data_IF_069647656236
#
_entry.id   IF_069647656236
#
_cell.length_a   1.000
_cell.length_b   1.000
_cell.length_c   1.000
_cell.angle_alpha   90.00
_cell.angle_beta   90.00
_cell.angle_gamma   90.00
#
_symmetry.space_group_name_H-M   'P 1'
#
loop_
_entity.id
_entity.type
_entity.pdbx_description
1 polymer ?
#
# COMPACT_ATOMS: atom_id res chain seq x y z
N UNK A 1 4.17 -9.04 20.85
CA UNK A 1 4.79 -10.62 21.03
C UNK A 1 4.04 -11.42 21.72
N UNK A 2 3.28 -12.53 21.46
CA UNK A 2 2.63 -13.41 22.19
C UNK A 2 1.56 -13.35 23.12
N UNK A 3 0.94 -11.80 23.46
CA UNK A 3 0.10 -11.84 24.07
C UNK A 3 1.08 -11.46 25.55
N UNK A 4 1.81 -10.41 25.57
CA UNK A 4 2.62 -9.72 26.25
C UNK A 4 1.92 -8.59 26.93
N UNK A 5 1.97 -8.06 28.34
CA UNK A 5 1.98 -6.24 28.58
C UNK A 5 2.70 -5.67 27.49
N UNK A 6 2.01 -4.48 27.22
CA UNK A 6 2.83 -3.44 26.52
C UNK A 6 4.33 -3.13 26.66
N UNK A 7 4.42 -3.57 28.45
CA UNK A 7 6.00 -3.12 29.16
C UNK A 7 6.57 -4.46 28.93
N UNK A 8 6.09 -5.63 28.74
CA UNK A 8 7.00 -7.13 28.44
C UNK A 8 7.09 -6.77 27.14
N UNK A 9 7.75 -6.14 26.22
CA UNK A 9 8.44 -6.46 25.00
C UNK A 9 9.87 -6.45 24.75
N UNK A 10 10.37 -7.22 23.95
CA UNK A 10 12.02 -7.45 23.69
C UNK A 10 13.04 -5.93 24.05
N UNK A 11 12.41 -4.98 24.37
CA UNK A 11 12.96 -3.58 25.00
C UNK A 11 12.82 -3.49 26.30
N UNK A 12 12.01 -3.86 27.21
CA UNK A 12 11.79 -3.59 28.33
C UNK A 12 11.06 -2.52 28.62
N UNK A 13 10.66 -1.73 27.47
CA UNK A 13 9.97 -0.36 27.75
C UNK A 13 8.73 0.10 27.41
N UNK A 14 7.72 0.25 28.09
CA UNK A 14 5.92 0.71 28.46
C UNK A 14 6.26 2.14 27.13
N UNK A 15 6.07 1.88 26.26
CA UNK A 15 6.36 2.70 25.01
C UNK A 15 4.53 3.44 25.07
N UNK A 16 3.73 3.38 26.18
CA UNK A 16 2.79 4.40 26.10
C UNK A 16 3.64 5.48 26.57
N UNK A 17 4.30 5.41 27.81
CA UNK A 17 4.75 6.57 28.61
C UNK A 17 6.29 6.72 28.48
N UNK A 18 7.37 5.59 28.09
CA UNK A 18 8.81 6.00 27.54
C UNK A 18 8.56 5.51 26.23
N UNK A 19 10.09 6.60 25.88
CA UNK A 19 10.40 6.35 24.84
C UNK A 19 11.80 5.75 24.57
N UNK A 20 12.47 4.94 23.54
CA UNK A 20 13.32 4.40 23.64
C UNK A 20 14.48 5.74 22.81
N UNK A 21 15.33 5.45 23.52
CA UNK A 21 16.62 6.42 23.52
C UNK A 21 16.94 6.79 21.05
N UNK A 22 16.32 5.84 20.46
CA UNK A 22 16.05 5.91 19.31
C UNK A 22 15.09 6.36 18.71
N UNK A 23 14.11 7.20 19.78
CA UNK A 23 12.50 7.25 19.51
C UNK A 23 12.28 8.44 18.82
N UNK A 24 13.07 9.05 18.31
CA UNK A 24 12.44 10.34 17.41
C UNK A 24 11.64 9.44 15.98
N UNK A 25 11.47 8.37 15.90
CA UNK A 25 10.68 7.77 14.65
C UNK A 25 9.94 7.27 15.36
N UNK A 26 9.90 7.42 16.68
CA UNK A 26 8.88 5.72 17.24
C UNK A 26 7.44 6.66 17.97
N UNK A 27 6.22 6.51 17.26
CA UNK A 27 4.78 6.70 17.66
C UNK A 27 4.26 5.68 18.37
N UNK A 28 2.72 6.21 18.67
CA UNK A 28 1.87 5.27 19.19
C UNK A 28 1.59 4.09 18.05
N UNK A 29 1.26 4.98 17.21
CA UNK A 29 0.94 3.82 15.97
C UNK A 29 1.67 2.66 15.22
N UNK A 30 2.70 2.41 16.07
CA UNK A 30 3.59 1.75 15.93
C UNK A 30 2.88 0.34 16.64
N UNK A 31 2.23 0.40 17.63
CA UNK A 31 1.67 -0.56 18.32
C UNK A 31 0.34 -0.69 18.41
N UNK A 32 -0.20 -2.20 18.15
CA UNK A 32 -1.60 -2.53 18.23
C UNK A 32 -1.75 -3.83 18.93
N UNK A 33 -3.00 -3.93 18.92
CA UNK A 33 -3.60 -5.25 19.68
C UNK A 33 -4.33 -5.72 18.73
N UNK A 34 -4.03 -7.33 18.16
CA UNK A 34 -4.45 -7.81 16.74
C UNK A 34 -4.96 -9.70 17.14
N UNK A 35 -5.90 -9.72 16.93
CA UNK A 35 -6.40 -10.64 16.79
C UNK A 35 -6.20 -11.81 15.47
N UNK A 36 -5.26 -13.21 15.97
CA UNK A 36 -5.11 -13.63 15.18
C UNK A 36 -6.24 -14.74 14.52
N UNK A 37 -6.44 -15.67 13.60
CA UNK A 37 -7.29 -16.89 12.82
C UNK A 37 -7.99 -17.43 14.31
N UNK A 38 -7.14 -17.59 15.23
CA UNK A 38 -7.59 -18.62 16.45
C UNK A 38 -8.17 -17.96 17.23
N UNK A 39 -8.71 -16.20 17.00
CA UNK A 39 -9.56 -15.50 18.09
C UNK A 39 -8.15 -15.35 19.48
N UNK A 40 -7.13 -15.74 19.15
CA UNK A 40 -6.04 -15.09 20.68
C UNK A 40 -5.64 -13.51 20.40
N UNK A 41 -5.49 -13.17 21.54
CA UNK A 41 -5.32 -11.39 21.09
C UNK A 41 -3.59 -11.48 21.14
N UNK A 42 -2.99 -10.79 20.70
CA UNK A 42 -1.40 -10.35 20.64
C UNK A 42 -1.39 -8.76 20.52
N UNK A 43 -0.46 -8.61 21.68
CA UNK A 43 0.04 -6.74 21.50
C UNK A 43 1.23 -6.89 20.60
N UNK A 44 1.51 -6.17 19.25
CA UNK A 44 2.24 -6.15 18.70
C UNK A 44 2.93 -4.66 18.48
N UNK A 45 4.10 -4.88 18.23
CA UNK A 45 5.01 -3.63 18.00
C UNK A 45 5.80 -3.62 16.09
N UNK A 46 5.76 -3.13 15.92
CA UNK A 46 6.58 -2.54 14.49
C UNK A 46 7.92 -1.05 14.63
N UNK A 47 8.83 -1.80 15.06
CA UNK A 47 10.00 -1.03 14.90
C UNK A 47 11.01 -0.92 13.70
N UNK A 48 12.05 -0.07 13.36
CA UNK A 48 12.71 -0.17 12.72
C UNK A 48 14.17 -1.30 13.23
N UNK A 49 14.77 -1.61 12.17
CA UNK A 49 15.68 -2.22 12.27
C UNK A 49 16.40 -1.81 12.41
N UNK A 50 17.33 -1.44 13.71
CA UNK A 50 18.76 -0.67 13.49
C UNK A 50 19.73 -0.94 13.14
N UNK A 51 19.79 -2.24 12.64
CA UNK A 51 21.24 -3.01 12.06
C UNK A 51 21.09 -3.22 10.86
N UNK A 52 19.97 -3.04 9.99
CA UNK A 52 19.66 -2.88 8.46
C UNK A 52 20.67 -1.59 8.13
N UNK A 53 21.59 -2.47 7.24
CA UNK A 53 23.20 -1.61 6.37
C UNK A 53 22.36 -0.72 5.80
N UNK A 54 20.99 -0.60 5.18
CA UNK A 54 20.72 0.45 4.43
C UNK A 54 20.34 1.67 5.09
N UNK A 55 19.47 1.70 6.12
CA UNK A 55 19.34 2.67 6.16
C UNK A 55 18.77 2.89 7.80
N UNK A 56 19.65 2.23 8.46
CA UNK A 56 20.57 2.32 9.80
C UNK A 56 18.83 2.13 11.28
N UNK A 57 17.58 1.84 10.69
CA UNK A 57 16.70 1.81 11.43
C UNK A 57 16.09 4.19 10.97
N UNK A 58 16.21 4.50 10.31
CA UNK A 58 15.64 5.25 9.87
C UNK A 58 14.32 5.06 9.43
N UNK A 59 13.08 5.34 9.62
CA UNK A 59 12.07 5.00 9.16
C UNK A 59 10.81 6.18 8.79
N UNK A 60 10.18 6.87 8.16
CA UNK A 60 9.18 7.71 7.42
C UNK A 60 7.92 7.56 8.83
N UNK A 61 7.34 8.33 8.60
CA UNK A 61 5.93 8.44 9.41
C UNK A 61 5.08 7.25 8.64
N UNK A 62 4.96 7.26 7.45
CA UNK A 62 4.12 5.96 6.92
C UNK A 62 4.72 4.59 7.65
N UNK A 63 6.09 4.34 7.60
CA UNK A 63 6.12 3.45 8.07
C UNK A 63 6.23 2.69 10.09
N UNK A 64 6.60 4.02 10.18
CA UNK A 64 5.76 4.34 11.88
C UNK A 64 4.32 3.93 12.17
N UNK A 65 3.41 3.96 11.50
CA UNK A 65 2.05 3.93 11.23
C UNK A 65 1.72 2.23 10.75
N UNK A 66 2.41 1.59 10.39
CA UNK A 66 2.47 0.41 9.46
C UNK A 66 1.29 -0.67 10.62
N UNK A 67 1.78 -0.59 11.75
CA UNK A 67 0.53 -1.48 12.52
C UNK A 67 -0.95 -1.01 12.77
N UNK A 68 -1.08 0.22 12.65
CA UNK A 68 -2.54 0.85 12.16
C UNK A 68 -2.71 0.32 11.02
N UNK A 69 -2.11 0.92 9.99
CA UNK A 69 -2.91 0.56 8.68
C UNK A 69 -3.17 -0.62 8.81
N UNK A 70 -2.02 -1.99 9.08
CA UNK A 70 -2.88 -3.60 8.58
C UNK A 70 -3.96 -3.93 9.40
N UNK A 71 -4.50 -3.14 10.51
CA UNK A 71 -5.16 -3.76 11.18
C UNK A 71 -6.65 -2.51 11.72
N UNK A 72 -7.78 -2.89 12.09
CA UNK A 72 -8.51 -2.29 12.47
C UNK A 72 -8.24 -1.75 14.11
N UNK A 73 -8.72 -0.61 14.42
CA UNK A 73 -8.66 -0.77 16.27
C UNK A 73 -8.55 -1.55 17.23
N UNK A 74 -9.85 -2.77 16.55
CA UNK A 74 -10.41 -3.75 17.38
C UNK A 74 -9.30 -4.92 17.28
N UNK A 75 -8.51 -4.41 16.42
CA UNK A 75 -7.14 -5.66 15.86
C UNK A 75 -7.50 -6.60 14.64
N UNK A 76 -8.86 -6.38 14.56
CA UNK A 76 -9.05 -7.57 13.15
C UNK A 76 -8.31 -7.05 11.95
N UNK A 77 -7.50 -7.87 11.07
CA UNK A 77 -7.12 -7.57 9.71
C UNK A 77 -7.91 -6.79 8.90
N UNK A 78 -7.70 -5.80 8.27
CA UNK A 78 -8.66 -5.14 7.31
C UNK A 78 -9.00 -5.75 6.19
N UNK A 79 -10.24 -5.68 5.69
CA UNK A 79 -10.52 -6.33 4.35
C UNK A 79 -10.14 -5.70 2.99
N UNK A 80 -9.70 -6.74 2.37
CA UNK A 80 -9.07 -5.83 0.93
C UNK A 80 -10.54 -6.80 -0.10
N UNK A 81 -10.16 -5.71 -0.81
CA UNK A 81 -10.91 -5.98 -2.41
C UNK A 81 -10.89 -7.64 -2.73
N UNK A 82 -11.90 -7.73 -3.14
CA UNK A 82 -11.22 -9.40 -4.01
C UNK A 82 -11.88 -9.77 -5.28
N UNK A 83 -12.36 -8.83 -5.48
CA UNK A 83 -12.99 -8.68 -7.16
C UNK A 83 -13.19 -7.00 -7.44
N UNK A 84 -13.05 -7.06 -8.69
CA UNK A 84 -12.73 -5.82 -9.29
C UNK A 84 -14.00 -4.82 -9.36
N UNK A 85 -14.38 -3.53 -9.08
CA UNK A 85 -15.41 -3.16 -8.79
C UNK A 85 -15.61 -1.51 -10.14
N UNK A 86 -17.07 -1.36 -10.45
CA UNK A 86 -16.87 -0.72 -11.55
C UNK A 86 -18.06 0.41 -10.71
N UNK A 87 -17.94 1.66 -11.03
CA UNK A 87 -18.83 2.60 -10.74
C UNK A 87 -19.74 2.92 -11.63
N UNK A 88 -21.16 3.11 -11.83
CA UNK A 88 -22.13 3.24 -12.42
C UNK A 88 -23.09 4.20 -11.67
N UNK A 89 -23.10 5.54 -12.49
CA UNK A 89 -23.71 6.73 -11.43
C UNK A 89 -23.19 6.58 -10.31
N UNK A 90 -23.91 6.27 -8.80
CA UNK A 90 -23.79 6.07 -7.62
C UNK A 90 -23.74 4.81 -6.87
N UNK A 91 -23.59 4.06 -7.69
CA UNK A 91 -23.21 2.84 -7.56
C UNK A 91 -22.08 2.21 -7.55
N UNK A 92 -21.72 1.54 -6.60
CA UNK A 92 -20.43 0.27 -6.83
C UNK A 92 -20.89 -1.01 -7.24
N UNK A 93 -20.36 -1.50 -8.57
CA UNK A 93 -21.34 -2.74 -8.78
C UNK A 93 -19.52 -4.03 -8.79
N UNK A 94 -19.19 -4.85 -8.34
CA UNK A 94 -18.77 -5.63 -8.16
C UNK A 94 -18.98 -6.23 -9.46
N UNK A 95 -17.75 -7.06 -10.13
CA UNK A 95 -17.76 -7.42 -11.40
C UNK A 95 -16.64 -8.82 -11.48
N UNK A 96 -16.61 -9.77 -12.28
CA UNK A 96 -14.69 -10.52 -12.79
C UNK A 96 -14.49 -9.37 -13.77
N UNK A 97 -12.91 -10.27 -13.01
CA UNK A 97 -11.80 -9.57 -14.00
C UNK A 97 -11.96 -9.70 -15.19
N UNK A 98 -12.51 -10.63 -15.90
CA UNK A 98 -12.50 -10.60 -17.40
C UNK A 98 -13.60 -9.60 -17.90
N UNK A 99 -14.86 -9.37 -17.14
CA UNK A 99 -16.07 -8.09 -17.84
C UNK A 99 -14.84 -7.12 -17.28
N UNK A 100 -14.10 -6.64 -16.25
CA UNK A 100 -13.66 -5.32 -16.27
C UNK A 100 -12.27 -5.08 -16.78
N UNK A 101 -11.41 -6.09 -17.24
CA UNK A 101 -10.59 -5.65 -18.67
C UNK A 101 -11.28 -5.40 -19.63
N UNK A 102 -12.69 -6.49 -20.26
CA UNK A 102 -12.83 -6.09 -21.60
C UNK A 102 -13.82 -4.96 -21.71
N UNK A 103 -14.22 -4.34 -20.53
CA UNK A 103 -14.57 -2.97 -20.36
C UNK A 103 -13.19 -2.14 -20.38
N UNK A 104 -12.56 -2.20 -19.38
CA UNK A 104 -11.53 -1.52 -19.94
C UNK A 104 -10.71 -1.33 -21.14
N UNK A 105 -10.52 -2.40 -21.94
CA UNK A 105 -10.07 -2.33 -23.44
C UNK A 105 -10.74 -1.82 -24.23
N UNK A 106 -12.40 -2.24 -23.81
CA UNK A 106 -13.11 -1.41 -25.38
C UNK A 106 -13.34 0.30 -25.09
N UNK A 107 -13.13 0.74 -23.66
CA UNK A 107 -12.82 2.00 -23.80
C UNK A 107 -11.69 2.30 -24.29
N UNK A 108 -10.38 1.79 -23.90
CA UNK A 108 -9.34 2.39 -24.54
C UNK A 108 -9.42 2.20 -25.91
N UNK A 109 -9.87 1.39 -26.59
CA UNK A 109 -9.97 1.58 -27.83
C UNK A 109 -10.96 2.40 -28.70
N UNK A 110 -12.17 2.50 -27.97
CA UNK A 110 -13.40 3.12 -28.10
C UNK A 110 -12.28 5.04 -28.33
N UNK A 111 -11.45 5.46 -27.44
CA UNK A 111 -10.66 6.48 -27.44
C UNK A 111 -9.80 6.16 -28.35
N UNK A 112 -8.69 5.29 -28.42
CA UNK A 112 -7.68 5.74 -29.75
C UNK A 112 -8.53 5.26 -31.29
N UNK A 113 -9.51 5.06 -31.38
CA UNK A 113 -10.66 5.18 -32.64
C UNK A 113 -10.99 6.69 -32.78
N UNK A 114 -11.21 7.17 -32.27
CA UNK A 114 -11.98 8.59 -32.41
C UNK A 114 -11.02 9.93 -31.77
N UNK A 115 -10.11 9.52 -30.58
CA UNK A 115 -9.14 11.00 -30.49
C UNK A 115 -7.67 9.98 -30.44
N UNK A 116 -7.53 9.40 -31.04
CA UNK A 116 -5.80 9.00 -30.98
C UNK A 116 -5.15 8.31 -29.64
N UNK A 117 -4.08 8.47 -29.75
CA UNK A 117 -3.12 8.13 -28.63
C UNK A 117 -3.03 8.93 -27.86
N UNK A 118 -3.19 10.59 -28.33
CA UNK A 118 -3.50 11.31 -27.66
C UNK A 118 -4.80 11.85 -26.71
N UNK A 119 -5.60 10.74 -26.62
CA UNK A 119 -6.83 11.26 -26.30
C UNK A 119 -7.03 9.94 -24.75
N UNK A 120 -5.43 9.62 -24.56
CA UNK A 120 -5.44 8.74 -22.89
C UNK A 120 -4.68 9.41 -22.78
N UNK A 121 -4.51 9.57 -21.17
CA UNK A 121 -3.88 9.95 -20.28
C UNK A 121 -3.34 8.70 -19.44
N UNK A 122 -2.37 8.38 -18.58
CA UNK A 122 -1.88 7.42 -17.62
C UNK A 122 -0.75 8.20 -16.29
N UNK A 123 -1.55 8.29 -15.30
CA UNK A 123 -0.94 8.47 -13.89
C UNK A 123 -0.65 7.80 -13.55
N UNK A 124 0.92 6.64 -13.63
CA UNK A 124 1.09 5.41 -13.18
C UNK A 124 2.07 6.03 -11.71
N UNK A 125 2.09 5.00 -10.90
CA UNK A 125 2.15 5.45 -9.63
C UNK A 125 3.78 4.19 -9.48
N UNK A 126 5.15 5.20 -9.73
CA UNK A 126 5.95 4.36 -9.27
C UNK A 126 6.70 4.64 -8.10
N UNK A 127 6.24 3.90 -7.28
CA UNK A 127 7.13 3.48 -6.06
C UNK A 127 8.15 1.86 -5.97
N UNK A 128 9.37 2.05 -6.46
CA UNK A 128 10.47 1.41 -6.65
C UNK A 128 10.71 0.45 -5.62
N UNK A 129 10.52 -1.04 -5.52
CA UNK A 129 10.96 -1.21 -4.59
C UNK A 129 9.82 -2.74 -4.44
N UNK A 130 10.29 -3.71 -3.31
CA UNK A 130 9.77 -5.15 -3.40
C UNK A 130 8.74 -4.73 -3.37
N UNK A 131 7.50 -5.27 -4.36
CA UNK A 131 6.23 -5.61 -4.22
C UNK A 131 5.57 -4.98 -5.56
N UNK A 132 5.72 -4.49 -6.48
CA UNK A 132 5.81 -4.71 -7.87
C UNK A 132 5.55 -3.29 -8.70
N UNK A 133 6.74 -1.87 -7.72
CA UNK A 133 5.97 -0.87 -8.05
C UNK A 133 7.17 -0.99 -9.51
N UNK A 134 8.42 -1.53 -9.49
CA UNK A 134 9.24 -2.26 -10.68
C UNK A 134 8.21 -2.70 -11.95
N UNK A 135 7.61 -3.47 -11.52
CA UNK A 135 6.81 -4.23 -12.62
C UNK A 135 5.43 -3.63 -12.92
N UNK A 136 4.78 -2.59 -12.13
CA UNK A 136 3.82 -1.76 -12.70
C UNK A 136 4.27 -1.10 -13.53
N UNK A 137 5.36 0.16 -13.23
CA UNK A 137 6.29 0.66 -13.77
C UNK A 137 6.59 -0.10 -15.59
N UNK A 138 7.06 -0.94 -15.83
CA UNK A 138 7.43 -1.57 -16.85
C UNK A 138 6.50 -2.20 -17.43
N UNK A 139 5.42 -2.71 -16.95
CA UNK A 139 4.33 -3.14 -17.65
C UNK A 139 3.40 -2.20 -18.52
N UNK A 140 3.53 -1.21 -17.15
CA UNK A 140 2.77 0.33 -18.06
C UNK A 140 3.41 1.21 -18.80
N UNK A 141 4.67 1.07 -18.51
CA UNK A 141 5.20 1.87 -19.99
C UNK A 141 5.74 0.77 -20.89
N UNK A 142 5.45 -0.49 -20.95
CA UNK A 142 5.01 -1.09 -22.25
C UNK A 142 3.92 -1.23 -23.07
N UNK A 143 2.30 -1.10 -21.76
CA UNK A 143 1.63 -1.06 -22.26
C UNK A 143 0.99 0.45 -23.13
N UNK A 144 1.73 1.35 -22.48
CA UNK A 144 2.00 3.20 -22.88
C UNK A 144 2.33 3.25 -24.02
N UNK A 145 3.52 2.97 -24.05
CA UNK A 145 4.67 3.36 -25.24
C UNK A 145 4.69 2.36 -26.75
N UNK A 146 4.36 1.21 -26.11
CA UNK A 146 4.60 0.39 -27.33
C UNK A 146 3.83 -0.36 -27.64
N UNK A 147 2.34 -0.78 -26.89
CA UNK A 147 0.68 -1.10 -27.31
C UNK A 147 0.07 0.28 -28.18
N UNK A 148 0.27 1.13 -26.70
CA UNK A 148 -1.04 1.92 -27.05
C UNK A 148 -0.66 3.41 -27.65
N UNK A 149 1.11 3.71 -28.13
CA UNK A 149 1.98 4.74 -28.50
C UNK A 149 1.23 5.61 -27.86
N UNK A 150 0.80 6.35 -26.72
CA UNK A 150 0.94 7.66 -26.42
C UNK A 150 1.76 8.19 -25.48
N UNK A 151 2.05 9.19 -25.60
CA UNK A 151 2.81 10.07 -25.19
C UNK A 151 2.58 10.57 -23.48
N UNK A 152 1.20 10.54 -23.77
CA UNK A 152 0.64 11.39 -22.05
C UNK A 152 0.79 10.60 -21.30
N UNK A 153 1.48 10.33 -20.26
CA UNK A 153 1.62 9.70 -19.76
C UNK A 153 2.80 10.34 -18.28
N UNK A 154 2.41 10.25 -17.16
CA UNK A 154 2.85 10.78 -15.90
C UNK A 154 3.48 9.55 -14.97
N UNK A 155 4.85 9.73 -15.14
CA UNK A 155 5.34 8.26 -13.89
C UNK A 155 5.51 9.22 -13.10
N UNK A 156 5.52 8.68 -11.91
CA UNK A 156 5.59 9.28 -10.46
C UNK A 156 6.96 9.79 -10.09
N UNK A 157 6.68 10.92 -9.61
CA UNK A 157 7.44 11.66 -9.26
C UNK A 157 7.47 11.96 -8.26
N UNK A 158 8.39 12.05 -7.06
CA UNK A 158 8.18 12.97 -6.04
C UNK A 158 8.92 14.49 -6.25
N UNK A 159 8.39 15.64 -6.37
CA UNK A 159 9.00 16.43 -5.53
C UNK A 159 9.91 16.05 -4.71
N UNK A 160 11.06 16.33 -4.85
CA UNK A 160 12.16 16.14 -3.85
C UNK A 160 11.69 17.18 -2.43
#
# INVERSE_FOLDING_TARGET
EGGRAPDQNALGLDFRTQLPPFATTLTRAMTNTITDKGGKKWNIMIVPDKECVVNSGLSSTRGGKMASYMYTHDGIGRERLKHPRIKRGDQWLDTSWEQALAIYAGLTKKILDNDGPDGLFYDCFDHGGAGGGFENTWGTGKLMFSALKTPMVRIHNRPA
#
